data_IF_291973528341
#
_entry.id   IF_291973528341
#
_cell.length_a   1.000
_cell.length_b   1.000
_cell.length_c   1.000
_cell.angle_alpha   90.00
_cell.angle_beta   90.00
_cell.angle_gamma   90.00
#
_symmetry.space_group_name_H-M   'P 1'
#
loop_
_entity.id
_entity.type
_entity.pdbx_description
1 polymer ?
#
# COMPACT_ATOMS: atom_id res chain seq x y z
N UNK A 1 -25.57 -4.61 14.00
CA UNK A 1 -25.16 -5.87 13.70
C UNK A 1 -25.33 -6.88 14.65
N UNK A 2 -25.21 -8.26 14.07
CA UNK A 2 -25.45 -9.40 15.33
C UNK A 2 -24.44 -10.16 15.56
N UNK A 3 -24.31 -10.98 16.71
CA UNK A 3 -23.04 -11.86 17.46
C UNK A 3 -22.60 -12.71 16.34
N UNK A 4 -21.35 -12.83 16.43
CA UNK A 4 -20.25 -13.79 15.90
C UNK A 4 -20.66 -15.40 17.09
N UNK A 5 -20.54 -16.13 16.55
CA UNK A 5 -20.98 -17.80 17.04
C UNK A 5 -19.12 -17.75 17.78
N UNK A 6 -19.64 -18.25 19.40
CA UNK A 6 -18.55 -18.31 20.23
C UNK A 6 -17.45 -20.13 19.31
N UNK A 7 -18.23 -20.88 19.00
CA UNK A 7 -17.33 -21.86 18.56
C UNK A 7 -17.15 -21.76 17.00
N UNK A 8 -17.04 -20.78 16.34
CA UNK A 8 -16.62 -20.49 14.95
C UNK A 8 -15.14 -19.51 15.85
N UNK A 9 -15.20 -18.96 16.47
CA UNK A 9 -14.25 -17.64 17.20
C UNK A 9 -13.29 -18.69 17.87
N UNK A 10 -13.48 -19.48 18.22
CA UNK A 10 -12.56 -20.54 19.17
C UNK A 10 -11.67 -21.17 18.24
N UNK A 11 -12.52 -21.91 16.83
CA UNK A 11 -11.97 -22.33 16.15
C UNK A 11 -11.12 -21.66 15.38
N UNK A 12 -10.94 -20.61 15.03
CA UNK A 12 -10.67 -19.80 13.99
C UNK A 12 -9.32 -18.61 14.57
N UNK A 13 -9.63 -18.48 16.12
CA UNK A 13 -8.84 -17.92 16.43
C UNK A 13 -7.77 -18.46 17.31
N UNK A 14 -7.69 -19.76 17.46
CA UNK A 14 -7.01 -20.58 18.75
C UNK A 14 -6.76 -19.62 19.88
N UNK A 15 -5.88 -19.71 19.91
CA UNK A 15 -5.49 -19.08 21.59
C UNK A 15 -4.99 -17.63 21.10
N UNK A 16 -5.73 -17.31 19.67
CA UNK A 16 -5.54 -15.34 19.60
C UNK A 16 -6.68 -14.75 20.62
N UNK A 17 -6.14 -13.79 21.29
CA UNK A 17 -7.89 -13.06 21.67
C UNK A 17 -7.88 -11.92 20.83
N UNK A 18 -9.41 -11.95 20.53
CA UNK A 18 -9.96 -10.48 19.31
C UNK A 18 -9.63 -9.07 20.00
N UNK A 19 -9.44 -8.42 19.77
CA UNK A 19 -9.42 -7.01 19.51
C UNK A 19 -10.70 -6.41 19.73
N UNK A 20 -11.08 -5.26 21.18
CA UNK A 20 -12.14 -4.67 21.50
C UNK A 20 -12.03 -3.25 21.20
N UNK A 21 -10.64 -2.65 20.57
CA UNK A 21 -10.64 -1.16 20.28
C UNK A 21 -10.87 -1.24 18.75
N UNK A 22 -11.00 0.25 18.30
CA UNK A 22 -10.98 0.24 17.12
C UNK A 22 -9.40 0.07 16.43
N UNK A 23 -9.11 -0.69 15.00
CA UNK A 23 -8.37 -1.31 14.74
C UNK A 23 -7.06 -0.66 14.20
N UNK A 24 -7.69 0.60 13.93
CA UNK A 24 -6.66 1.64 13.45
C UNK A 24 -6.14 2.21 14.81
N UNK A 25 -6.52 2.08 16.38
CA UNK A 25 -5.93 2.42 17.22
C UNK A 25 -4.50 2.01 17.51
N UNK A 26 -4.20 0.86 17.10
CA UNK A 26 -3.10 -0.59 16.89
C UNK A 26 -1.64 0.35 15.98
N UNK A 27 -2.41 1.26 15.07
CA UNK A 27 -1.64 1.30 13.70
C UNK A 27 -0.84 2.48 14.14
N UNK A 28 0.49 2.65 13.54
CA UNK A 28 1.75 4.19 13.65
C UNK A 28 0.93 4.60 12.67
N UNK A 29 1.18 5.60 12.45
CA UNK A 29 0.63 6.89 11.19
C UNK A 29 2.07 6.26 9.90
N UNK A 30 1.23 5.82 9.39
CA UNK A 30 2.06 5.55 7.86
C UNK A 30 2.40 6.21 6.63
N UNK A 31 1.80 7.30 6.54
CA UNK A 31 2.43 8.07 4.90
C UNK A 31 3.77 8.49 5.03
N UNK A 32 4.25 9.04 5.99
CA UNK A 32 5.96 9.10 5.99
C UNK A 32 6.92 8.14 5.31
N UNK A 33 5.96 6.93 5.91
CA UNK A 33 7.35 5.85 5.96
C UNK A 33 7.22 5.59 4.57
N UNK A 34 5.68 5.59 3.74
CA UNK A 34 5.32 5.22 2.48
C UNK A 34 5.88 6.37 1.10
N UNK A 35 6.08 7.41 2.04
CA UNK A 35 6.75 8.51 1.38
C UNK A 35 8.10 8.12 0.77
N UNK A 36 9.30 7.83 2.04
CA UNK A 36 10.36 7.24 2.18
C UNK A 36 10.85 6.34 1.06
N UNK A 37 9.75 5.09 1.33
CA UNK A 37 9.85 3.35 0.72
C UNK A 37 9.77 3.82 -0.71
N UNK A 38 8.82 4.61 -1.19
CA UNK A 38 8.39 4.80 -2.97
C UNK A 38 9.62 5.72 -3.50
N UNK A 39 10.41 6.36 -2.29
CA UNK A 39 11.48 7.39 -3.09
C UNK A 39 11.10 8.36 -4.25
N UNK A 40 11.65 8.46 -5.13
CA UNK A 40 11.74 9.07 -6.50
C UNK A 40 11.06 8.69 -7.69
N UNK A 41 10.42 7.18 -7.04
CA UNK A 41 9.15 6.59 -7.84
C UNK A 41 8.02 7.28 -8.15
N UNK A 42 7.51 8.02 -6.69
CA UNK A 42 6.47 8.64 -6.79
C UNK A 42 6.62 10.34 -7.38
N UNK A 43 5.66 10.74 -8.14
CA UNK A 43 6.00 12.17 -8.68
C UNK A 43 4.78 12.96 -7.95
N UNK A 44 4.02 12.66 -6.94
CA UNK A 44 2.64 13.75 -6.66
C UNK A 44 2.41 12.80 -5.38
N UNK A 45 1.87 13.09 -4.59
CA UNK A 45 0.91 12.86 -3.24
C UNK A 45 0.46 11.38 -3.48
N UNK A 46 -0.09 12.02 -4.62
CA UNK A 46 -1.26 10.52 -5.07
C UNK A 46 -0.92 8.93 -5.89
N UNK A 47 0.35 9.44 -5.97
CA UNK A 47 1.50 8.11 -6.06
C UNK A 47 1.83 7.39 -4.62
N UNK A 48 2.25 8.34 -3.59
CA UNK A 48 2.60 8.09 -2.32
C UNK A 48 1.67 7.29 -1.68
N UNK A 49 -0.10 7.93 -1.98
CA UNK A 49 -0.71 7.40 -1.31
C UNK A 49 -1.96 5.97 -2.25
N UNK A 50 -1.28 5.98 -3.20
CA UNK A 50 -1.37 4.73 -4.22
C UNK A 50 -0.69 3.29 -3.75
N UNK A 51 0.83 3.88 -3.39
CA UNK A 51 1.76 2.92 -2.76
C UNK A 51 1.43 2.62 -1.37
N UNK A 52 1.06 3.50 -0.58
CA UNK A 52 0.36 3.08 0.75
C UNK A 52 -0.44 2.39 1.11
N UNK A 53 -1.38 2.00 0.05
CA UNK A 53 -2.76 1.57 -0.05
C UNK A 53 -2.03 -0.16 -0.94
N UNK A 54 -1.64 -0.15 -1.31
CA UNK A 54 -1.18 -1.09 -2.25
C UNK A 54 0.11 -1.23 -3.47
N UNK A 55 1.37 -1.66 -1.94
CA UNK A 55 3.07 -1.44 -2.20
C UNK A 55 3.38 -2.09 -3.37
N UNK A 56 2.84 -3.71 -3.32
CA UNK A 56 3.72 -4.50 -4.91
C UNK A 56 3.24 -3.89 -6.10
N UNK A 57 2.08 -3.66 -6.23
CA UNK A 57 1.54 -3.48 -7.36
C UNK A 57 2.03 -2.14 -8.04
N UNK A 58 1.77 -1.19 -6.85
CA UNK A 58 2.31 0.17 -6.99
C UNK A 58 3.65 0.38 -7.07
N UNK A 59 4.48 0.05 -7.03
CA UNK A 59 5.90 -0.41 -7.18
C UNK A 59 6.13 -0.94 -8.49
N UNK A 60 5.74 -2.09 -8.82
CA UNK A 60 5.89 -2.38 -10.66
C UNK A 60 5.07 -1.43 -11.42
N UNK A 61 4.11 -0.60 -11.60
CA UNK A 61 3.34 0.61 -12.17
C UNK A 61 4.60 1.40 -12.02
N UNK A 62 4.61 2.35 -11.12
CA UNK A 62 5.56 3.17 -11.39
C UNK A 62 6.93 2.77 -11.80
N UNK A 63 7.51 1.67 -11.47
CA UNK A 63 8.95 1.11 -12.10
C UNK A 63 8.38 1.18 -13.73
N UNK A 64 7.61 0.80 -14.32
CA UNK A 64 7.10 0.29 -15.83
C UNK A 64 6.81 1.58 -16.29
N UNK A 65 6.12 2.91 -15.63
CA UNK A 65 6.23 4.20 -15.93
C UNK A 65 7.63 4.77 -16.18
N UNK A 66 8.00 4.99 -15.28
CA UNK A 66 9.49 5.37 -15.40
C UNK A 66 10.52 4.85 -16.71
N UNK A 67 9.97 3.64 -16.76
CA UNK A 67 11.27 3.14 -18.30
C UNK A 67 10.02 3.38 -19.67
N UNK A 68 8.66 3.90 -19.61
CA UNK A 68 7.97 3.99 -20.56
C UNK A 68 8.45 6.02 -21.03
N UNK A 69 8.34 6.41 -19.95
CA UNK A 69 9.11 7.36 -19.96
C UNK A 69 10.12 8.07 -20.78
N UNK A 70 11.24 7.15 -20.07
CA UNK A 70 12.49 7.25 -21.20
C UNK A 70 12.46 6.48 -22.31
N UNK A 71 11.31 6.00 -23.12
CA UNK A 71 11.47 5.15 -24.28
C UNK A 71 10.99 6.68 -24.96
N UNK A 72 9.95 6.87 -24.77
CA UNK A 72 9.28 8.63 -25.44
C UNK A 72 10.09 9.51 -24.82
N UNK A 73 10.91 9.48 -24.55
CA UNK A 73 12.15 11.04 -24.51
C UNK A 73 13.11 10.84 -25.34
N UNK A 74 13.71 9.58 -25.38
CA UNK A 74 14.41 9.15 -26.33
C UNK A 74 14.27 9.29 -28.03
N UNK A 75 13.18 8.28 -28.20
CA UNK A 75 12.52 8.88 -29.30
C UNK A 75 11.93 10.31 -29.97
N UNK A 76 12.14 11.64 -29.15
CA UNK A 76 11.76 12.81 -29.52
C UNK A 76 13.01 13.74 -29.69
N UNK A 77 13.81 12.87 -29.25
CA UNK A 77 15.67 13.75 -29.11
C UNK A 77 16.43 13.47 -30.11
N UNK A 78 15.67 12.58 -31.15
CA UNK A 78 16.13 12.22 -33.19
C UNK A 78 15.80 12.77 -33.71
N UNK A 79 15.02 13.86 -33.52
CA UNK A 79 14.11 14.74 -34.59
C UNK A 79 14.61 15.94 -34.54
#
# INVERSE_FOLDING_TARGET
PGPISEEIRMKVLGKKQPITCRPADLLKPGLEQARREIGSLASSEEDVLSYALFPEIAKEFFLHRASQGVRQQAAGARQ
#
